data_IF_664661231063
#
_entry.id   IF_664661231063
#
_cell.length_a   1.000
_cell.length_b   1.000
_cell.length_c   1.000
_cell.angle_alpha   90.00
_cell.angle_beta   90.00
_cell.angle_gamma   90.00
#
_symmetry.space_group_name_H-M   'P 1'
#
loop_
_entity.id
_entity.type
_entity.pdbx_description
1 polymer ?
#
# COMPACT_ATOMS: atom_id res chain seq x y z
N UNK A 1 -10.48 -6.13 15.43
CA UNK A 1 -10.23 -5.10 16.19
C UNK A 1 -9.99 -3.79 15.13
N UNK A 2 -11.22 -3.07 14.99
CA UNK A 2 -11.29 -1.52 13.66
C UNK A 2 -9.76 -1.04 13.38
N UNK A 3 -9.24 -1.30 12.40
CA UNK A 3 -8.28 0.09 11.53
C UNK A 3 -8.53 1.38 12.11
N UNK A 4 -8.33 2.45 12.98
CA UNK A 4 -8.81 3.78 12.69
C UNK A 4 -6.92 4.54 12.67
N UNK A 5 -7.38 5.86 12.15
CA UNK A 5 -6.63 6.80 11.81
C UNK A 5 -7.05 7.90 12.23
N UNK A 6 -6.23 9.24 13.14
CA UNK A 6 -6.98 10.65 13.04
C UNK A 6 -6.43 11.39 12.07
N UNK A 7 -7.60 12.16 11.62
CA UNK A 7 -7.23 13.33 10.20
C UNK A 7 -7.24 14.78 10.61
N UNK A 8 -6.13 15.58 10.52
CA UNK A 8 -6.79 16.94 11.11
C UNK A 8 -8.03 17.33 10.37
N UNK A 9 -8.90 18.24 10.54
CA UNK A 9 -10.08 19.03 10.22
C UNK A 9 -9.75 20.50 10.62
N UNK A 10 -10.23 21.64 9.33
CA UNK A 10 -9.61 22.90 9.64
C UNK A 10 -11.11 22.85 9.82
N UNK A 11 -11.11 23.70 11.03
CA UNK A 11 -12.38 24.83 11.98
C UNK A 11 -12.10 26.09 11.32
N UNK A 12 -13.42 26.58 10.77
CA UNK A 12 -13.74 28.19 10.43
C UNK A 12 -13.41 28.64 11.22
N UNK A 13 -12.17 30.09 12.15
CA UNK A 13 -11.80 30.74 12.92
C UNK A 13 -10.86 30.20 14.07
N UNK A 14 -10.57 28.86 13.93
CA UNK A 14 -9.66 28.44 14.74
C UNK A 14 -7.82 28.24 14.03
N UNK A 15 -7.38 28.08 14.71
CA UNK A 15 -5.67 28.34 14.36
C UNK A 15 -4.42 26.92 14.39
N UNK A 16 -5.79 26.30 15.18
CA UNK A 16 -5.44 24.86 15.65
C UNK A 16 -6.68 23.62 14.92
N UNK A 17 -6.22 22.79 14.68
CA UNK A 17 -6.83 21.68 13.28
C UNK A 17 -7.75 20.78 14.77
N UNK A 18 -8.94 20.56 14.64
CA UNK A 18 -9.53 19.28 15.59
C UNK A 18 -9.33 17.95 15.08
N UNK A 19 -8.87 17.27 15.65
CA UNK A 19 -8.36 15.77 14.94
C UNK A 19 -9.83 15.03 15.20
N UNK A 20 -10.00 13.99 13.74
CA UNK A 20 -11.28 13.31 13.66
C UNK A 20 -10.27 11.88 13.40
N UNK A 21 -11.12 10.99 14.63
CA UNK A 21 -10.87 9.41 14.42
C UNK A 21 -11.85 9.02 13.35
N UNK A 22 -11.20 8.30 12.17
CA UNK A 22 -11.87 7.58 11.37
C UNK A 22 -12.29 6.39 11.43
N UNK A 23 -12.43 5.17 11.60
CA UNK A 23 -12.58 3.86 11.90
C UNK A 23 -13.19 3.03 10.84
N UNK A 24 -12.40 2.21 9.89
CA UNK A 24 -12.95 0.91 8.80
C UNK A 24 -13.71 -0.19 9.46
N UNK A 25 -14.53 -0.42 8.98
CA UNK A 25 -15.43 -1.57 9.14
C UNK A 25 -14.69 -2.70 9.10
N UNK A 26 -14.52 -4.24 9.80
CA UNK A 26 -13.95 -4.89 9.99
C UNK A 26 -14.06 -5.74 8.19
N UNK A 27 -15.55 -5.46 7.79
CA UNK A 27 -15.16 -5.86 6.42
C UNK A 27 -15.10 -4.96 5.16
N UNK A 28 -14.62 -3.69 5.17
CA UNK A 28 -13.81 -3.19 4.22
C UNK A 28 -12.48 -3.81 4.72
N UNK A 29 -11.94 -3.49 5.71
CA UNK A 29 -10.17 -4.00 6.18
C UNK A 29 -10.36 -5.88 5.34
N UNK A 30 -11.37 -6.62 5.23
CA UNK A 30 -11.06 -7.78 4.99
C UNK A 30 -11.30 -7.59 3.22
N UNK A 31 -12.09 -6.43 2.60
CA UNK A 31 -11.74 -6.20 1.17
C UNK A 31 -10.62 -5.48 0.91
N UNK A 32 -9.95 -4.56 1.66
CA UNK A 32 -8.86 -3.38 1.26
C UNK A 32 -7.38 -4.99 1.65
N UNK A 33 -7.64 -5.67 2.88
CA UNK A 33 -6.15 -7.03 2.68
C UNK A 33 -6.30 -7.94 1.56
N UNK A 34 -7.66 -8.26 1.23
CA UNK A 34 -7.75 -9.08 -0.07
C UNK A 34 -7.55 -8.42 -1.37
N UNK A 35 -7.99 -6.93 -1.54
CA UNK A 35 -7.27 -6.61 -2.72
C UNK A 35 -5.53 -6.15 -2.66
N UNK A 36 -4.98 -6.04 -1.47
CA UNK A 36 -3.45 -5.73 -1.24
C UNK A 36 -2.81 -7.19 -1.50
N UNK A 37 -3.79 -7.93 -0.85
CA UNK A 37 -2.72 -9.43 -1.33
C UNK A 37 -3.14 -9.48 -2.59
N UNK A 38 -3.84 -9.50 -3.75
CA UNK A 38 -4.07 -9.75 -5.20
C UNK A 38 -2.71 -8.58 -5.69
N UNK A 39 -3.05 -7.41 -5.18
CA UNK A 39 -1.89 -6.74 -6.31
C UNK A 39 -0.51 -6.98 -6.27
N UNK A 40 -0.17 -7.42 -4.59
CA UNK A 40 1.03 -7.50 -4.04
C UNK A 40 1.18 -8.76 -4.60
N UNK A 41 0.78 -9.79 -5.29
CA UNK A 41 0.84 -11.06 -5.83
C UNK A 41 1.26 -10.75 -7.64
N UNK A 42 0.26 -9.86 -7.86
CA UNK A 42 0.36 -9.85 -9.14
C UNK A 42 1.82 -8.51 -9.92
N UNK A 43 2.15 -7.77 -8.32
CA UNK A 43 3.64 -6.54 -8.30
C UNK A 43 4.76 -7.95 -8.27
N UNK A 44 4.62 -9.20 -7.35
CA UNK A 44 5.45 -10.05 -7.17
C UNK A 44 5.65 -10.84 -8.78
N UNK A 45 4.98 -11.14 -9.53
CA UNK A 45 4.94 -11.63 -10.96
C UNK A 45 5.72 -10.83 -11.67
N UNK A 46 5.71 -9.46 -12.07
CA UNK A 46 6.09 -8.40 -12.24
C UNK A 46 7.46 -8.53 -12.04
N UNK A 47 8.03 -8.29 -10.63
CA UNK A 47 9.33 -7.88 -10.36
C UNK A 47 10.04 -9.78 -11.04
N UNK A 48 9.50 -11.24 -10.77
CA UNK A 48 10.48 -11.93 -11.28
C UNK A 48 10.41 -11.37 -12.88
N UNK A 49 9.64 -11.18 -13.76
CA UNK A 49 9.55 -10.77 -15.22
C UNK A 49 11.19 -10.03 -15.41
N UNK A 50 10.87 -8.79 -14.44
CA UNK A 50 11.98 -7.59 -14.44
C UNK A 50 12.97 -7.78 -14.19
N UNK A 51 13.21 -8.66 -12.83
CA UNK A 51 14.39 -9.31 -12.81
C UNK A 51 15.47 -10.34 -13.59
N UNK A 52 14.12 -10.88 -14.65
CA UNK A 52 15.09 -12.01 -15.71
C UNK A 52 15.55 -11.23 -16.56
N UNK A 53 14.87 -9.99 -16.73
CA UNK A 53 15.52 -9.13 -18.17
C UNK A 53 16.47 -8.08 -17.67
N UNK A 54 16.91 -7.33 -16.34
CA UNK A 54 17.90 -6.93 -15.54
C UNK A 54 18.89 -8.14 -15.64
N UNK A 55 18.89 -9.51 -15.56
CA UNK A 55 20.09 -10.40 -15.21
C UNK A 55 20.59 -10.44 -16.97
N UNK A 56 19.32 -10.58 -18.15
CA UNK A 56 19.69 -10.80 -19.40
C UNK A 56 20.59 -9.54 -19.83
N UNK A 57 20.08 -8.30 -19.74
CA UNK A 57 20.42 -7.15 -20.14
C UNK A 57 22.04 -7.28 -19.64
N UNK A 58 22.35 -7.63 -18.34
CA UNK A 58 23.21 -7.26 -17.78
C UNK A 58 24.90 -8.34 -17.54
N UNK A 59 23.88 -9.67 -18.83
CA UNK A 59 24.67 -10.65 -19.08
C UNK A 59 25.22 -11.38 -17.26
N UNK A 60 24.79 -11.06 -17.05
CA UNK A 60 24.74 -12.03 -15.29
C UNK A 60 24.51 -13.50 -15.27
N UNK A 61 24.85 -14.04 -14.44
CA UNK A 61 24.11 -15.52 -13.91
C UNK A 61 22.98 -15.36 -13.91
N UNK A 62 22.62 -16.09 -14.93
CA UNK A 62 21.08 -16.50 -15.03
C UNK A 62 20.69 -17.56 -13.87
N UNK A 63 21.01 -17.61 -12.55
CA UNK A 63 20.87 -18.97 -11.84
C UNK A 63 19.36 -18.46 -10.90
N UNK A 64 18.54 -19.45 -11.10
CA UNK A 64 16.89 -19.39 -10.08
C UNK A 64 16.87 -18.77 -9.07
N UNK A 65 18.07 -18.78 -8.07
CA UNK A 65 18.31 -18.30 -6.79
C UNK A 65 18.56 -16.97 -7.05
N UNK A 66 19.79 -16.19 -8.08
CA UNK A 66 19.56 -14.85 -8.68
C UNK A 66 18.34 -14.34 -8.80
N UNK A 67 17.71 -15.06 -9.65
CA UNK A 67 16.36 -14.27 -10.17
C UNK A 67 15.40 -13.78 -9.12
N UNK A 68 15.37 -14.87 -7.88
CA UNK A 68 14.40 -14.85 -7.01
C UNK A 68 14.89 -13.62 -6.15
N UNK A 69 16.30 -13.79 -5.83
CA UNK A 69 16.55 -13.08 -4.72
C UNK A 69 16.85 -10.83 -5.23
N UNK A 70 16.92 -11.26 -6.68
CA UNK A 70 16.80 -9.82 -7.28
C UNK A 70 14.92 -9.61 -7.06
N UNK A 71 14.08 -10.25 -7.38
CA UNK A 71 12.97 -9.82 -7.67
C UNK A 71 12.18 -9.80 -6.08
N UNK A 72 12.86 -10.29 -4.93
CA UNK A 72 12.52 -10.06 -3.89
C UNK A 72 13.05 -8.42 -3.37
N UNK A 73 14.12 -8.02 -3.29
CA UNK A 73 14.80 -6.94 -3.59
C UNK A 73 13.84 -5.86 -4.87
N UNK A 74 13.54 -6.01 -5.37
CA UNK A 74 12.48 -5.26 -6.69
C UNK A 74 11.20 -5.35 -5.63
N UNK A 75 10.76 -6.22 -4.95
CA UNK A 75 9.48 -6.39 -4.45
C UNK A 75 9.30 -5.58 -3.06
N UNK A 76 10.13 -5.55 -2.50
CA UNK A 76 10.43 -4.94 -1.17
C UNK A 76 10.69 -3.82 -1.27
N UNK A 77 11.02 -3.01 -2.23
CA UNK A 77 11.20 -1.48 -2.34
C UNK A 77 9.62 -0.99 -2.94
N UNK A 78 8.99 -2.02 -3.81
CA UNK A 78 7.68 -1.24 -4.56
C UNK A 78 6.54 -1.99 -4.01
N UNK A 79 6.33 -3.05 -2.88
CA UNK A 79 5.00 -3.51 -3.00
C UNK A 79 4.70 -2.40 -1.30
N UNK A 80 3.51 -2.21 -1.51
CA UNK A 80 2.97 -1.55 -0.09
C UNK A 80 2.25 -2.23 0.36
N UNK A 81 1.81 -2.07 1.85
CA UNK A 81 1.81 -2.47 3.37
C UNK A 81 0.47 -2.28 3.38
N UNK A 82 -0.49 -3.60 3.87
CA UNK A 82 -2.07 -3.15 3.77
C UNK A 82 -2.54 -2.08 4.72
N UNK A 83 -1.37 -1.68 5.53
CA UNK A 83 -1.71 -0.03 6.12
C UNK A 83 -1.69 0.86 5.25
N UNK A 84 -1.18 1.11 4.31
CA UNK A 84 -1.12 1.96 3.33
C UNK A 84 -2.31 2.08 2.86
N UNK A 85 -3.04 0.78 2.19
CA UNK A 85 -4.53 0.79 1.42
C UNK A 85 -5.55 0.92 2.28
N UNK A 86 -5.30 0.90 3.58
CA UNK A 86 -6.07 1.31 4.98
C UNK A 86 -6.68 2.66 5.39
N UNK A 87 -5.05 2.95 5.46
CA UNK A 87 -5.32 4.14 5.64
C UNK A 87 -5.47 5.07 4.55
N UNK A 88 -5.35 5.07 3.31
CA UNK A 88 -5.99 5.73 2.05
C UNK A 88 -7.34 5.79 1.94
N UNK A 89 -8.24 4.23 1.96
CA UNK A 89 -9.61 4.65 2.40
C UNK A 89 -10.18 5.31 3.63
N UNK A 90 -9.39 5.18 4.75
CA UNK A 90 -9.70 5.86 5.84
C UNK A 90 -9.59 7.46 5.48
N UNK A 91 -8.80 8.35 5.00
CA UNK A 91 -8.41 9.18 4.62
C UNK A 91 -10.02 9.61 3.53
N UNK A 92 -9.97 8.60 2.74
CA UNK A 92 -11.35 9.04 1.63
C UNK A 92 -12.89 9.17 2.25
N UNK A 93 -12.90 8.33 3.22
CA UNK A 93 -13.95 8.65 3.95
C UNK A 93 -13.69 9.73 5.02
N UNK A 94 -12.70 10.15 5.28
CA UNK A 94 -12.74 11.22 5.97
C UNK A 94 -12.87 12.92 5.13
N UNK A 95 -12.37 12.48 3.73
CA UNK A 95 -12.73 13.66 2.91
C UNK A 95 -14.16 13.69 2.49
N UNK A 96 -15.04 12.73 2.86
CA UNK A 96 -16.40 12.41 1.94
C UNK A 96 -17.33 12.90 3.41
N UNK A 97 -16.60 12.86 4.17
CA UNK A 97 -17.18 13.29 5.56
C UNK A 97 -17.41 14.96 5.67
N UNK A 98 -16.03 15.59 5.25
CA UNK A 98 -15.80 17.06 5.75
C UNK A 98 -14.85 17.94 4.94
N UNK A 99 -14.99 17.00 3.59
CA UNK A 99 -14.56 17.82 2.05
C UNK A 99 -15.55 18.69 1.53
N UNK A 100 -15.33 20.06 1.97
CA UNK A 100 -15.76 21.13 1.62
C UNK A 100 -14.50 22.41 1.28
#
# INVERSE_FOLDING_TARGET
MAFSKSFPKTEKGSTYPSWEEVYLSEEEEKEIEEGAKRENHNLMKECIDRAKEILTEKKLDYTHSNVISTAIALFDKIASHSVYHKEAKAKEKFDMKFGK
#
